data_IF_801037098740
#
_entry.id   IF_801037098740
#
_cell.length_a   1.000
_cell.length_b   1.000
_cell.length_c   1.000
_cell.angle_alpha   90.00
_cell.angle_beta   90.00
_cell.angle_gamma   90.00
#
_symmetry.space_group_name_H-M   'P 1'
#
loop_
_entity.id
_entity.type
_entity.pdbx_description
1 polymer ?
#
# COMPACT_ATOMS: atom_id res chain seq x y z
N UNK A 1 20.53 43.79 48.38
CA UNK A 1 20.74 43.36 46.43
C UNK A 1 20.09 42.62 46.48
N UNK A 2 18.84 41.77 45.49
CA UNK A 2 17.71 41.06 45.44
C UNK A 2 18.23 41.34 43.92
N UNK A 3 19.07 39.81 43.28
CA UNK A 3 19.13 39.29 41.58
C UNK A 3 18.26 38.74 41.42
N UNK A 4 17.33 39.38 40.60
CA UNK A 4 15.91 38.96 39.60
C UNK A 4 16.67 37.98 38.60
N UNK A 5 16.59 36.49 38.80
CA UNK A 5 16.51 35.70 37.73
C UNK A 5 15.35 35.70 36.86
N UNK A 6 15.73 36.21 35.65
CA UNK A 6 14.32 36.12 34.45
C UNK A 6 14.76 34.77 33.82
N UNK A 7 13.91 33.99 34.01
CA UNK A 7 14.37 32.44 33.00
C UNK A 7 13.57 32.87 32.01
N UNK A 8 14.19 33.09 30.88
CA UNK A 8 13.43 33.11 29.49
C UNK A 8 13.11 31.54 28.88
N UNK A 9 11.82 31.13 28.86
CA UNK A 9 11.01 29.80 28.72
C UNK A 9 11.24 29.67 27.23
N UNK A 10 12.21 29.20 26.11
CA UNK A 10 12.05 29.37 25.32
C UNK A 10 11.10 28.38 24.37
N UNK A 11 9.97 28.73 24.39
CA UNK A 11 8.92 27.96 23.27
C UNK A 11 9.15 27.29 22.19
N UNK A 12 9.92 26.58 22.41
CA UNK A 12 9.94 25.63 20.68
C UNK A 12 8.61 24.97 20.03
N UNK A 13 8.05 26.14 19.01
CA UNK A 13 6.68 25.84 18.03
C UNK A 13 7.41 25.00 17.09
N UNK A 14 7.47 23.36 17.31
CA UNK A 14 7.36 22.56 16.17
C UNK A 14 6.58 22.68 15.20
N UNK A 15 6.91 23.31 14.48
CA UNK A 15 6.03 23.48 12.80
C UNK A 15 5.99 22.02 12.71
N UNK A 16 4.97 21.18 12.34
CA UNK A 16 4.61 20.15 12.01
C UNK A 16 4.59 20.32 10.31
N UNK A 17 5.99 20.36 9.44
CA UNK A 17 5.43 20.60 7.87
C UNK A 17 4.54 19.00 7.29
N UNK A 18 3.16 19.62 6.91
CA UNK A 18 2.35 18.83 6.59
C UNK A 18 3.42 18.44 5.33
N UNK A 19 3.95 17.03 4.74
CA UNK A 19 4.57 17.01 4.08
C UNK A 19 3.53 16.53 2.94
N UNK A 20 3.47 17.46 1.87
CA UNK A 20 2.67 16.88 0.21
C UNK A 20 3.33 15.64 0.02
N UNK A 21 2.47 15.11 -0.18
CA UNK A 21 3.08 13.61 -1.45
C UNK A 21 3.62 14.08 -2.46
N UNK A 22 4.69 13.70 -2.41
CA UNK A 22 5.74 14.34 -3.70
C UNK A 22 5.47 13.38 -4.71
N UNK A 23 5.67 14.22 -5.63
CA UNK A 23 5.52 13.64 -7.03
C UNK A 23 6.54 13.33 -8.24
N UNK A 24 6.85 12.42 -8.97
CA UNK A 24 7.77 11.83 -9.46
C UNK A 24 7.51 12.06 -11.21
N UNK A 25 8.22 12.05 -12.07
CA UNK A 25 8.38 12.71 -13.22
C UNK A 25 7.68 11.86 -14.23
N UNK A 26 7.37 10.41 -13.48
CA UNK A 26 6.16 9.84 -14.28
C UNK A 26 4.89 10.70 -14.12
N UNK A 27 4.57 11.81 -12.84
CA UNK A 27 2.98 12.45 -12.34
C UNK A 27 2.50 11.25 -11.38
N UNK A 28 3.49 9.95 -10.98
CA UNK A 28 2.54 9.76 -9.92
C UNK A 28 3.11 9.87 -8.56
N UNK A 29 2.23 9.72 -7.65
CA UNK A 29 3.28 9.92 -6.28
C UNK A 29 4.51 8.89 -5.91
N UNK A 30 5.17 9.36 -4.89
CA UNK A 30 6.65 8.63 -3.85
C UNK A 30 6.03 8.09 -2.99
N UNK A 31 6.35 6.89 -2.72
CA UNK A 31 6.39 6.55 -1.82
C UNK A 31 7.69 6.18 -0.96
N UNK A 32 8.92 6.63 0.24
CA UNK A 32 9.75 5.75 0.15
C UNK A 32 10.08 3.88 0.31
N UNK A 33 8.74 3.78 0.69
CA UNK A 33 8.62 2.11 0.91
C UNK A 33 8.53 2.28 -0.69
N UNK A 34 8.25 2.40 -1.88
CA UNK A 34 7.62 2.15 -3.47
C UNK A 34 8.71 1.01 -3.96
N UNK A 35 9.15 0.16 -4.44
CA UNK A 35 10.48 -0.59 -4.83
C UNK A 35 10.09 -0.33 -6.42
N UNK A 36 11.29 0.25 -6.78
CA UNK A 36 11.65 0.24 -7.88
C UNK A 36 12.10 -1.05 -8.78
N UNK A 37 11.80 -1.62 -9.72
CA UNK A 37 11.80 -3.13 -10.32
C UNK A 37 11.84 -2.93 -11.63
N UNK A 38 12.36 -3.82 -12.35
CA UNK A 38 11.67 -4.25 -13.78
C UNK A 38 10.19 -4.37 -14.35
N UNK A 39 9.26 -4.87 -12.79
CA UNK A 39 7.82 -5.57 -13.04
C UNK A 39 7.80 -6.29 -13.60
N UNK A 40 8.47 -7.53 -13.75
CA UNK A 40 8.41 -9.07 -13.57
C UNK A 40 8.55 -8.92 -12.10
N UNK A 41 7.00 -9.61 -12.35
CA UNK A 41 6.11 -10.18 -11.31
C UNK A 41 6.58 -11.35 -10.16
N UNK A 42 6.97 -12.34 -10.84
CA UNK A 42 7.64 -13.42 -10.59
C UNK A 42 8.92 -13.58 -10.05
N UNK A 43 9.89 -12.87 -10.38
CA UNK A 43 10.67 -11.81 -9.59
C UNK A 43 10.80 -10.99 -8.54
N UNK A 44 9.83 -9.89 -8.32
CA UNK A 44 8.94 -9.43 -8.14
C UNK A 44 8.63 -10.08 -6.49
N UNK A 45 8.40 -10.98 -6.20
CA UNK A 45 7.51 -12.13 -5.97
C UNK A 45 8.76 -12.98 -5.35
N UNK A 46 9.89 -13.02 -5.83
CA UNK A 46 11.07 -14.08 -5.10
C UNK A 46 11.78 -13.02 -4.60
N UNK A 47 11.51 -11.38 -4.75
CA UNK A 47 12.28 -10.99 -3.80
C UNK A 47 11.68 -10.17 -2.75
N UNK A 48 10.73 -9.91 -2.76
CA UNK A 48 9.12 -10.29 -1.58
C UNK A 48 9.47 -11.22 -0.85
N UNK A 49 9.39 -12.31 -0.81
CA UNK A 49 9.71 -13.33 -0.13
C UNK A 49 11.40 -13.69 0.45
N UNK A 50 12.24 -13.57 -0.65
CA UNK A 50 13.26 -13.35 0.30
C UNK A 50 13.42 -12.20 1.49
N UNK A 51 12.78 -11.52 1.12
CA UNK A 51 13.21 -10.17 2.28
C UNK A 51 12.23 -10.36 3.34
N UNK A 52 11.02 -11.74 3.55
CA UNK A 52 10.30 -11.91 4.41
C UNK A 52 8.87 -11.37 4.44
N UNK A 53 8.70 -10.46 3.02
CA UNK A 53 7.92 -9.68 2.81
C UNK A 53 6.63 -9.89 1.84
N UNK A 54 5.48 -9.55 1.56
CA UNK A 54 4.40 -10.20 0.89
C UNK A 54 4.37 -9.22 -0.56
N UNK A 55 4.10 -9.79 -1.21
CA UNK A 55 4.23 -8.22 -2.86
C UNK A 55 2.62 -7.79 -2.47
N UNK A 56 3.05 -6.79 -2.75
CA UNK A 56 1.67 -6.11 -3.16
C UNK A 56 1.71 -5.11 -5.12
N UNK A 57 0.81 -4.92 -5.44
CA UNK A 57 0.69 -4.29 -6.30
C UNK A 57 -0.48 -2.93 -6.14
N UNK A 58 0.16 -1.67 -6.79
CA UNK A 58 -0.43 -0.72 -6.57
C UNK A 58 -0.38 0.23 -7.61
N UNK A 59 -1.89 0.31 -8.38
CA UNK A 59 -2.37 0.83 -9.20
C UNK A 59 -2.67 2.38 -8.95
N UNK A 60 -2.22 3.21 -9.65
CA UNK A 60 -2.13 4.72 -9.52
C UNK A 60 -2.07 5.47 -10.76
N UNK A 61 -2.68 6.36 -11.21
CA UNK A 61 -2.21 7.43 -12.33
C UNK A 61 -2.75 8.84 -11.99
N UNK A 62 -1.42 9.53 -13.49
CA UNK A 62 -1.68 10.84 -13.25
C UNK A 62 -2.85 11.56 -13.14
N UNK A 63 -3.14 12.40 -12.02
CA UNK A 63 -4.38 13.51 -11.83
C UNK A 63 -5.16 12.63 -10.74
N UNK A 64 -4.85 11.77 -9.95
CA UNK A 64 -5.99 10.82 -9.48
C UNK A 64 -5.79 11.57 -8.32
N UNK A 65 -7.24 12.32 -7.62
CA UNK A 65 -7.45 13.02 -6.22
C UNK A 65 -7.66 11.81 -5.64
N UNK A 66 -8.06 10.45 -5.48
CA UNK A 66 -8.51 9.78 -4.59
C UNK A 66 -6.63 9.11 -4.12
N UNK A 67 -6.29 8.57 -5.29
CA UNK A 67 -4.94 8.51 -4.71
C UNK A 67 -4.14 9.55 -4.13
N UNK A 68 -3.90 10.84 -4.72
CA UNK A 68 -3.86 12.39 -3.49
C UNK A 68 -3.74 11.62 -2.29
N UNK A 69 -5.19 11.27 -2.42
CA UNK A 69 -6.36 11.48 -0.85
C UNK A 69 -5.43 10.29 0.17
N UNK A 70 -5.46 9.17 -0.52
CA UNK A 70 -4.58 7.89 -0.41
C UNK A 70 -3.04 8.00 0.62
N UNK A 71 -2.43 8.88 -0.33
CA UNK A 71 -1.10 9.62 -0.20
C UNK A 71 -0.29 10.42 1.30
N UNK A 72 -2.10 11.50 0.84
CA UNK A 72 -2.20 12.53 2.26
C UNK A 72 -2.32 12.04 3.70
N UNK A 73 -3.38 11.05 3.32
CA UNK A 73 -4.64 11.04 4.48
C UNK A 73 -4.31 9.07 5.54
N UNK A 74 -3.89 8.56 4.35
CA UNK A 74 -3.77 7.34 5.01
C UNK A 74 -2.14 6.86 5.16
N UNK A 75 -1.33 6.84 3.98
CA UNK A 75 0.17 6.61 4.10
C UNK A 75 1.19 8.00 4.81
N UNK A 76 0.74 8.84 4.73
CA UNK A 76 1.35 9.77 5.96
C UNK A 76 1.48 9.71 7.48
N UNK A 77 0.46 8.61 7.53
CA UNK A 77 0.25 8.10 9.19
C UNK A 77 1.47 7.14 9.06
N UNK A 78 2.36 7.35 10.40
CA UNK A 78 3.26 6.48 10.64
C UNK A 78 3.42 4.95 10.70
N UNK A 79 1.57 5.25 11.50
CA UNK A 79 1.46 3.58 12.22
C UNK A 79 0.71 2.73 10.56
N UNK A 80 0.45 3.20 9.45
CA UNK A 80 0.16 2.73 8.11
C UNK A 80 2.05 2.49 7.60
N UNK A 81 2.18 3.93 7.21
CA UNK A 81 3.58 3.36 6.51
C UNK A 81 4.73 2.43 7.07
N UNK A 82 4.94 2.51 8.07
CA UNK A 82 5.54 1.77 8.95
C UNK A 82 5.58 0.48 8.84
N UNK A 83 4.51 0.12 8.87
CA UNK A 83 3.72 -1.30 9.03
C UNK A 83 4.13 -1.60 7.90
N UNK A 84 3.62 -1.08 6.66
CA UNK A 84 3.39 -1.77 4.88
C UNK A 84 5.36 -1.55 4.65
N UNK A 85 5.95 -0.38 5.13
CA UNK A 85 7.19 -0.72 5.27
C UNK A 85 8.04 -2.12 5.46
N UNK A 86 7.90 -2.26 6.35
CA UNK A 86 8.41 -3.53 7.68
C UNK A 86 7.80 -4.91 6.67
N UNK A 87 6.26 -4.93 6.30
CA UNK A 87 6.11 -6.31 5.91
C UNK A 87 5.88 -6.62 4.45
N UNK A 88 5.56 -5.65 3.72
CA UNK A 88 5.34 -5.75 2.48
C UNK A 88 6.19 -5.07 1.13
N UNK A 89 6.19 -5.61 0.45
CA UNK A 89 6.96 -5.62 -1.26
C UNK A 89 6.15 -4.42 -2.27
N UNK A 90 6.16 -3.64 -1.96
CA UNK A 90 4.90 -2.49 -2.85
C UNK A 90 5.44 -2.14 -4.25
N UNK A 91 5.24 -2.70 -5.33
CA UNK A 91 5.41 -2.34 -6.61
C UNK A 91 4.05 -1.21 -7.15
N UNK A 92 4.59 -0.04 -7.72
CA UNK A 92 3.40 0.75 -8.17
C UNK A 92 3.36 0.38 -9.94
N UNK A 93 2.10 0.72 -10.20
CA UNK A 93 2.13 0.72 -11.62
C UNK A 93 1.17 1.64 -11.96
N UNK A 94 1.68 1.88 -12.99
CA UNK A 94 0.65 3.21 -13.75
C UNK A 94 -0.73 2.45 -14.83
N UNK A 95 -1.89 3.10 -14.45
CA UNK A 95 -2.77 2.50 -15.04
C UNK A 95 -2.55 2.84 -16.57
N UNK A 96 -1.87 4.12 -17.17
CA UNK A 96 -2.02 4.35 -18.07
C UNK A 96 0.25 4.29 -18.94
N UNK A 97 0.20 4.06 -18.10
CA UNK A 97 1.72 3.68 -18.11
C UNK A 97 2.13 2.72 -19.65
N UNK A 98 3.07 3.16 -20.49
CA UNK A 98 3.87 2.69 -21.26
C UNK A 98 4.83 1.48 -21.00
N UNK A 99 5.64 1.63 -20.50
CA UNK A 99 6.35 0.85 -19.49
C UNK A 99 6.11 -0.65 -19.63
N UNK A 100 6.66 -1.65 -20.05
CA UNK A 100 6.28 -3.08 -20.00
C UNK A 100 6.65 -3.62 -18.48
N UNK A 101 5.07 -4.14 -18.09
CA UNK A 101 5.54 -5.69 -17.47
C UNK A 101 5.45 -6.70 -17.18
N UNK A 102 5.33 -8.07 -16.94
CA UNK A 102 5.65 -9.13 -16.93
C UNK A 102 4.73 -9.74 -15.71
N UNK A 103 3.62 -10.07 -15.90
CA UNK A 103 2.42 -11.11 -15.35
C UNK A 103 3.28 -12.37 -15.12
N UNK A 104 2.59 -13.13 -14.47
CA UNK A 104 2.46 -14.56 -13.27
C UNK A 104 2.47 -15.60 -14.82
N UNK A 105 1.60 -15.12 -15.61
CA UNK A 105 1.35 -16.11 -16.82
C UNK A 105 2.32 -16.04 -18.00
N UNK A 106 3.57 -15.28 -18.04
CA UNK A 106 4.51 -15.12 -18.42
C UNK A 106 4.19 -13.73 -19.74
N UNK A 107 2.96 -12.91 -19.66
CA UNK A 107 2.51 -12.42 -20.65
C UNK A 107 3.04 -10.78 -20.47
N UNK A 108 4.24 -10.16 -21.06
CA UNK A 108 5.18 -9.01 -21.02
C UNK A 108 4.37 -7.84 -22.05
N UNK A 109 3.71 -7.08 -21.12
CA UNK A 109 2.69 -5.88 -21.59
C UNK A 109 2.99 -4.81 -21.32
N UNK A 110 2.75 -3.12 -21.61
CA UNK A 110 2.96 -2.30 -21.58
C UNK A 110 1.75 -2.30 -19.96
N UNK A 111 2.04 -1.61 -19.22
CA UNK A 111 1.16 -1.37 -17.61
C UNK A 111 -0.26 -1.08 -18.06
N UNK A 112 -0.36 -0.16 -19.39
CA UNK A 112 -1.64 0.39 -19.58
C UNK A 112 -2.42 -1.25 -20.06
N UNK A 113 -1.94 -2.10 -20.70
CA UNK A 113 -2.42 -3.05 -21.48
C UNK A 113 -2.82 -4.25 -19.88
N UNK A 114 -1.91 -4.48 -19.58
CA UNK A 114 -2.13 -5.61 -18.02
C UNK A 114 -3.40 -4.84 -17.35
N UNK A 115 -3.09 -3.83 -17.20
CA UNK A 115 -4.49 -3.08 -16.69
C UNK A 115 -5.44 -3.21 -16.54
N UNK A 116 -5.87 -2.91 -18.15
CA UNK A 116 -7.00 -3.41 -19.21
C UNK A 116 -7.11 -5.28 -19.08
N UNK A 117 -6.13 -6.08 -19.02
CA UNK A 117 -6.10 -7.55 -19.41
C UNK A 117 -6.54 -7.99 -17.79
N UNK A 118 -6.25 -7.15 -16.78
CA UNK A 118 -6.72 -7.77 -15.55
C UNK A 118 -8.30 -6.59 -15.06
N UNK A 119 -8.47 -5.94 -15.39
CA UNK A 119 -10.27 -5.03 -15.80
C UNK A 119 -9.44 -4.15 -14.41
N UNK A 120 -8.72 -3.66 -14.21
CA UNK A 120 -8.67 -2.62 -13.33
C UNK A 120 -8.87 -1.46 -13.75
N UNK A 121 -10.28 -0.74 -13.39
CA UNK A 121 -11.04 0.35 -13.80
C UNK A 121 -11.10 1.71 -12.57
N UNK A 122 -10.37 1.59 -11.60
CA UNK A 122 -10.09 2.06 -10.67
C UNK A 122 -8.58 2.83 -10.20
N UNK A 123 -8.81 3.82 -10.04
CA UNK A 123 -6.96 4.29 -9.10
C UNK A 123 -7.49 4.89 -7.51
N UNK A 124 -7.12 4.83 -6.79
CA UNK A 124 -6.08 3.29 -6.48
C UNK A 124 -6.96 2.21 -6.43
N UNK A 125 -5.82 1.35 -6.58
CA UNK A 125 -6.30 -0.14 -6.46
C UNK A 125 -4.93 -1.07 -6.31
N UNK A 126 -5.50 -1.36 -5.08
CA UNK A 126 -4.10 -2.09 -4.10
C UNK A 126 -4.91 -3.68 -4.40
N UNK A 127 -3.68 -4.49 -4.51
CA UNK A 127 -3.89 -5.78 -4.85
C UNK A 127 -2.75 -6.75 -4.39
N UNK A 128 -3.47 -7.55 -3.49
CA UNK A 128 -2.11 -8.44 -2.31
C UNK A 128 -2.02 -9.66 -3.18
N UNK A 129 -0.90 -10.53 -3.13
CA UNK A 129 -0.88 -11.57 -4.04
C UNK A 129 -0.48 -12.25 -2.78
N UNK A 130 -0.42 -13.64 -3.02
CA UNK A 130 0.27 -14.81 -1.75
C UNK A 130 1.64 -14.96 -1.55
N UNK A 131 2.16 -16.06 -1.28
CA UNK A 131 4.12 -16.15 -1.19
C UNK A 131 4.39 -17.11 -2.38
N UNK A 132 2.87 -18.14 -2.67
CA UNK A 132 3.61 -18.89 -4.12
C UNK A 132 1.93 -18.07 -4.54
N UNK A 133 2.43 -18.63 -6.07
CA UNK A 133 1.59 -18.42 -7.57
C UNK A 133 1.74 -19.53 -8.32
N UNK A 134 0.40 -20.09 -8.68
CA UNK A 134 0.62 -21.35 -9.15
C UNK A 134 1.04 -20.71 -11.00
N UNK A 135 2.02 -21.57 -11.71
CA UNK A 135 2.27 -21.77 -12.90
C UNK A 135 1.02 -21.23 -14.01
N UNK A 136 1.56 -20.44 -14.81
CA UNK A 136 -0.06 -19.65 -15.23
C UNK A 136 -1.24 -19.02 -15.04
N UNK A 137 -1.11 -18.63 -13.51
CA UNK A 137 -2.14 -17.95 -13.27
C UNK A 137 -1.73 -16.53 -13.23
N UNK A 138 -3.14 -15.26 -13.90
CA UNK A 138 -2.70 -14.07 -13.96
C UNK A 138 -2.54 -13.38 -12.43
N UNK A 139 -2.12 -12.42 -12.38
CA UNK A 139 -1.85 -11.78 -10.84
C UNK A 139 -3.52 -11.22 -10.33
N UNK A 140 -4.73 -10.99 -10.98
CA UNK A 140 -5.99 -11.12 -10.92
C UNK A 140 -6.17 -12.43 -9.90
N UNK A 141 -5.92 -13.73 -10.61
CA UNK A 141 -6.08 -14.50 -10.09
C UNK A 141 -6.14 -15.19 -8.93
N UNK A 142 -4.76 -14.92 -8.78
CA UNK A 142 -3.76 -15.24 -8.17
C UNK A 142 -4.11 -14.40 -6.34
N UNK A 143 -4.25 -12.94 -6.35
CA UNK A 143 -4.65 -12.17 -5.25
C UNK A 143 -5.69 -12.79 -4.46
N UNK A 144 -5.05 -12.50 -3.44
CA UNK A 144 -5.90 -13.28 -2.16
C UNK A 144 -7.15 -12.17 -1.62
N UNK A 145 -6.64 -10.69 -1.76
CA UNK A 145 -7.51 -9.62 -1.56
C UNK A 145 -7.35 -8.86 -2.56
N UNK A 146 -8.26 -7.74 -3.14
CA UNK A 146 -8.15 -6.45 -4.00
C UNK A 146 -9.09 -5.37 -3.33
N UNK A 147 -8.10 -4.07 -3.24
CA UNK A 147 -9.45 -3.08 -2.83
C UNK A 147 -9.26 -1.79 -4.10
N UNK A 148 -10.21 -2.04 -4.38
CA UNK A 148 -10.24 -1.02 -5.23
C UNK A 148 -11.12 0.22 -4.54
N UNK A 149 -10.40 1.40 -4.95
CA UNK A 149 -10.42 2.77 -4.66
C UNK A 149 -9.75 3.39 -3.41
N UNK A 150 -10.09 4.44 -2.97
CA UNK A 150 -9.75 4.57 -1.60
C UNK A 150 -10.38 4.55 -0.30
N UNK A 151 -9.39 4.17 0.59
CA UNK A 151 -9.98 3.68 2.05
C UNK A 151 -9.14 4.75 3.21
N UNK A 152 -10.17 4.94 4.00
CA UNK A 152 -9.72 5.66 5.06
C UNK A 152 -8.31 4.48 5.96
N UNK A 153 -7.46 4.88 6.57
CA UNK A 153 -6.34 4.55 7.58
C UNK A 153 -6.78 3.36 8.43
N UNK A 154 -7.68 3.48 8.96
CA UNK A 154 -7.74 1.87 10.08
C UNK A 154 -8.10 0.54 8.93
N UNK A 155 -9.08 0.52 7.89
CA UNK A 155 -9.39 -0.02 6.68
C UNK A 155 -8.92 -0.40 6.09
N UNK A 156 -7.49 0.31 5.72
CA UNK A 156 -6.36 0.37 4.93
C UNK A 156 -5.22 -0.51 5.82
N UNK A 157 -4.93 -0.35 7.01
CA UNK A 157 -3.93 -1.03 7.67
C UNK A 157 -5.08 -2.36 8.03
N UNK A 158 -5.80 -2.40 8.45
CA UNK A 158 -6.65 -3.56 8.87
C UNK A 158 -6.63 -4.94 7.94
N UNK A 159 -6.87 -4.06 6.32
CA UNK A 159 -6.43 -5.17 4.73
C UNK A 159 -4.87 -5.61 5.32
N UNK A 160 -4.12 -4.53 5.36
CA UNK A 160 -2.62 -5.20 5.10
C UNK A 160 -2.10 -6.54 6.02
N UNK A 161 -2.59 -6.27 7.95
CA UNK A 161 -2.71 -7.03 8.60
C UNK A 161 -3.32 -7.96 8.17
N UNK A 162 -4.60 -8.03 8.00
CA UNK A 162 -5.07 -9.15 7.94
C UNK A 162 -4.33 -10.18 6.70
N UNK A 163 -4.05 -9.73 5.79
CA UNK A 163 -3.18 -10.36 4.73
C UNK A 163 -2.07 -10.80 4.93
N UNK A 164 -1.10 -9.69 5.96
CA UNK A 164 -0.13 -10.46 6.74
C UNK A 164 0.00 -11.39 7.70
N UNK A 165 -1.46 -11.60 8.49
CA UNK A 165 -1.50 -12.53 9.45
C UNK A 165 -1.95 -13.74 8.71
N UNK A 166 -1.92 -13.76 7.09
CA UNK A 166 -2.98 -14.84 6.39
C UNK A 166 -3.96 -15.31 6.92
N UNK A 167 -4.54 -14.25 7.24
CA UNK A 167 -6.33 -15.15 7.66
C UNK A 167 -7.33 -15.39 6.56
N UNK A 168 -6.83 -15.20 5.66
CA UNK A 168 -7.47 -15.71 4.01
C UNK A 168 -7.34 -17.32 4.44
N UNK A 169 -6.13 -17.77 4.45
CA UNK A 169 -6.03 -19.41 4.84
C UNK A 169 -6.81 -20.04 6.23
N UNK A 170 -7.47 -18.74 6.80
CA UNK A 170 -7.92 -19.31 8.49
C UNK A 170 -9.88 -19.98 8.15
N UNK A 171 -9.82 -21.60 8.32
CA UNK A 171 -11.44 -22.15 8.39
C UNK A 171 -11.79 -21.53 9.41
N UNK A 172 -12.05 -20.40 9.81
CA UNK A 172 -12.46 -19.71 10.94
C UNK A 172 -14.21 -18.98 11.08
N UNK A 173 -14.48 -18.74 9.89
CA UNK A 173 -15.34 -18.01 9.30
C UNK A 173 -15.01 -17.13 9.10
N UNK A 174 -14.34 -16.18 9.51
CA UNK A 174 -13.43 -14.50 9.93
C UNK A 174 -13.25 -14.16 8.45
N UNK A 175 -14.10 -13.35 7.70
CA UNK A 175 -13.85 -12.59 6.68
C UNK A 175 -13.58 -11.42 6.89
N UNK A 176 -12.51 -10.76 5.95
CA UNK A 176 -12.10 -9.40 6.20
C UNK A 176 -12.89 -8.18 6.48
N UNK A 177 -14.35 -8.11 6.27
CA UNK A 177 -15.44 -7.58 7.19
C UNK A 177 -15.64 -7.94 8.23
N UNK A 178 -15.71 -9.44 8.84
CA UNK A 178 -16.08 -9.36 10.20
C UNK A 178 -14.79 -9.34 11.04
N UNK A 179 -13.51 -9.37 10.59
CA UNK A 179 -11.85 -8.84 10.94
C UNK A 179 -11.85 -7.47 10.89
N UNK A 180 -12.57 -6.37 10.13
CA UNK A 180 -12.44 -5.14 10.26
C UNK A 180 -13.50 -4.54 11.66
N UNK A 181 -14.86 -5.34 11.36
CA UNK A 181 -15.78 -4.54 12.76
C UNK A 181 -15.31 -5.08 13.59
N UNK A 182 -14.51 -6.94 13.94
CA UNK A 182 -14.28 -7.28 15.46
C UNK A 182 -12.89 -6.01 15.76
N UNK A 183 -11.96 -5.46 14.90
CA UNK A 183 -10.81 -4.80 14.78
C UNK A 183 -11.16 -3.21 15.55
N UNK A 184 -12.45 -2.66 14.91
CA UNK A 184 -13.02 -1.43 15.29
C UNK A 184 -13.99 -1.81 16.37
N UNK A 185 -14.38 -2.83 16.84
CA UNK A 185 -15.16 -2.74 18.51
C UNK A 185 -13.93 -3.00 19.29
N UNK A 186 -12.65 -3.25 18.92
CA UNK A 186 -11.71 -3.24 19.84
C UNK A 186 -10.93 -1.58 20.38
N UNK A 187 -10.73 -1.17 19.09
CA UNK A 187 -10.05 0.23 19.48
C UNK A 187 -10.90 1.13 20.02
N UNK A 188 -12.56 0.75 19.66
CA UNK A 188 -13.49 1.54 20.53
C UNK A 188 -13.81 0.94 22.65
N UNK A 189 -13.57 0.14 22.50
CA UNK A 189 -13.17 -0.64 23.90
C UNK A 189 -12.03 -0.07 24.94
N UNK A 190 -11.00 0.26 24.10
CA UNK A 190 -9.42 0.58 24.73
C UNK A 190 -9.59 2.14 25.02
N UNK A 191 -10.33 3.15 24.80
CA UNK A 191 -11.03 4.26 24.32
C UNK A 191 -11.69 4.48 25.98
#
# INVERSE_FOLDING_TARGET
>A
MKKLFSIFAAWVMGVSLAMASEIGDNGLHIQPWFRDTFKDLREDLAEANAEGKRLVLFFEQRGCIYCKKMHEEVFSRPEVSDYIEENFFVVQLNLHGDTEAVDFDGDELPQSKLARKWGILFTPTIMFLPQEVEEGLTAPKAAVAVMPGAFGASTTLDMFTWVKEERYLIEDGEDFQRYHARRIAERRGSN
#
